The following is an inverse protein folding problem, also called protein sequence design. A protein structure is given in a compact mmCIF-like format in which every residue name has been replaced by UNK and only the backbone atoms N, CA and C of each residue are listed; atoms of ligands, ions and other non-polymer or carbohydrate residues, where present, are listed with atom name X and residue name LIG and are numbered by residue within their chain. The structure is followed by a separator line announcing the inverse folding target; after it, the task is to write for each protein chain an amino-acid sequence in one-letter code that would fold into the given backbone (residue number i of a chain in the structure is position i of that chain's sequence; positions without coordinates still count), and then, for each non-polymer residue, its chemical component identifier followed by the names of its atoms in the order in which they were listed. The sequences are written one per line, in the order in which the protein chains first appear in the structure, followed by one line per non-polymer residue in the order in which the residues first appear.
data_IF_437685485270
#
_entry.id   IF_437685485270
#
_cell.length_a   1.000
_cell.length_b   1.000
_cell.length_c   1.000
_cell.angle_alpha   90.00
_cell.angle_beta   90.00
_cell.angle_gamma   90.00
#
_symmetry.space_group_name_H-M   'P 1'
#
loop_
_entity.id
_entity.type
_entity.pdbx_description
1 polymer ?
#
# COMPACT_ATOMS: atom_id res chain seq x y z
N UNK A 1 -43.77 21.50 -4.12
CA UNK A 1 -43.29 20.29 -3.89
C UNK A 1 -41.63 20.52 -4.60
N UNK A 2 -40.53 20.62 -3.38
CA UNK A 2 -39.50 20.83 -4.15
C UNK A 2 -39.12 19.01 -4.15
N UNK A 3 -38.56 18.76 -5.28
CA UNK A 3 -38.27 17.32 -5.11
C UNK A 3 -36.74 17.16 -5.03
N UNK A 4 -36.18 16.59 -4.03
CA UNK A 4 -34.96 16.13 -3.22
C UNK A 4 -34.14 15.20 -4.03
N UNK A 5 -33.49 16.20 -4.71
CA UNK A 5 -32.56 15.04 -5.71
C UNK A 5 -31.48 14.58 -4.94
N UNK A 6 -31.55 13.23 -4.30
CA UNK A 6 -30.76 12.88 -3.71
C UNK A 6 -29.30 12.07 -4.58
N UNK A 7 -28.49 13.27 -4.32
CA UNK A 7 -27.05 12.48 -4.94
C UNK A 7 -26.80 11.18 -4.33
N UNK A 8 -26.53 10.16 -5.11
CA UNK A 8 -25.76 9.10 -4.39
C UNK A 8 -24.13 9.25 -3.84
N UNK A 9 -24.01 8.92 -2.72
CA UNK A 9 -22.68 8.98 -1.68
C UNK A 9 -21.71 8.38 -2.91
N UNK A 10 -20.60 9.34 -2.78
CA UNK A 10 -19.30 8.33 -3.71
C UNK A 10 -19.03 7.17 -3.21
N UNK A 11 -18.69 6.55 -4.07
CA UNK A 11 -18.07 4.60 -3.63
C UNK A 11 -16.92 5.17 -2.93
N UNK A 12 -16.72 4.82 -1.42
CA UNK A 12 -15.36 5.02 -1.14
C UNK A 12 -14.30 4.40 -1.78
N UNK A 13 -12.78 5.37 -2.08
CA UNK A 13 -12.19 5.03 -2.52
C UNK A 13 -11.08 4.00 -1.69
N UNK A 14 -10.86 2.36 -3.06
CA UNK A 14 -10.05 1.69 -2.73
C UNK A 14 -8.62 1.39 -2.24
N UNK A 15 -7.77 1.24 -1.63
CA UNK A 15 -6.27 1.20 -1.98
C UNK A 15 -5.68 0.18 -3.73
N UNK A 16 -5.15 0.60 -4.05
CA UNK A 16 -4.36 -1.21 -5.07
C UNK A 16 -4.18 -2.06 -4.08
N UNK A 17 -4.12 -3.49 -4.40
CA UNK A 17 -4.11 -4.67 -4.11
C UNK A 17 -2.40 -4.50 -4.25
N UNK A 18 -2.11 -5.16 -3.08
CA UNK A 18 -0.25 -5.32 -3.15
C UNK A 18 0.11 -6.67 -4.09
N UNK A 19 1.18 -6.10 -5.21
CA UNK A 19 1.59 -7.69 -5.77
C UNK A 19 3.18 -7.67 -5.03
N UNK A 20 3.49 -8.79 -5.50
CA UNK A 20 4.59 -9.98 -4.87
C UNK A 20 5.92 -8.69 -5.04
N UNK A 21 5.85 -7.76 -6.44
CA UNK A 21 6.73 -6.82 -6.47
C UNK A 21 7.18 -5.70 -5.91
N UNK A 22 5.53 -4.97 -5.38
CA UNK A 22 5.08 -4.21 -4.38
C UNK A 22 5.76 -4.45 -3.00
N UNK A 23 5.63 -5.76 -3.02
CA UNK A 23 6.19 -6.42 -1.53
C UNK A 23 7.37 -6.22 -1.38
N UNK A 24 8.41 -6.66 -2.70
CA UNK A 24 9.72 -6.68 -2.60
C UNK A 24 10.61 -5.37 -2.62
N UNK A 25 9.69 -4.57 -2.84
CA UNK A 25 10.09 -3.11 -2.85
C UNK A 25 10.21 -2.82 -1.29
N UNK A 26 8.66 -2.75 -0.88
CA UNK A 26 8.51 -2.58 0.78
C UNK A 26 9.31 -2.95 1.56
N UNK A 27 9.69 -4.07 1.00
CA UNK A 27 10.74 -4.42 2.38
C UNK A 27 12.36 -4.51 2.00
N UNK A 28 12.73 -3.86 0.96
CA UNK A 28 13.75 -3.26 0.25
C UNK A 28 14.05 -2.28 1.10
N UNK A 29 12.60 -0.70 1.42
CA UNK A 29 12.53 0.32 1.88
C UNK A 29 12.30 0.52 3.10
N UNK A 30 11.97 -0.54 3.61
CA UNK A 30 12.03 -1.25 5.01
C UNK A 30 13.28 -1.32 5.77
N UNK A 31 14.33 -2.36 5.31
CA UNK A 31 15.63 -2.37 5.55
C UNK A 31 16.77 -1.06 5.41
N UNK A 32 16.31 -0.11 4.86
CA UNK A 32 16.99 1.08 4.10
C UNK A 32 16.48 2.14 5.63
N UNK A 33 15.68 1.35 6.43
CA UNK A 33 15.18 2.38 7.40
C UNK A 33 13.84 3.51 7.25
N UNK A 34 12.88 3.22 6.18
CA UNK A 34 12.28 4.31 5.26
C UNK A 34 10.88 3.85 6.58
N UNK A 35 9.86 5.00 6.98
CA UNK A 35 9.39 4.81 8.22
C UNK A 35 7.66 3.95 7.36
N UNK A 36 6.85 3.21 7.94
CA UNK A 36 5.82 2.86 6.97
C UNK A 36 5.04 3.40 6.90
N UNK A 37 4.98 4.59 7.65
CA UNK A 37 3.52 6.14 6.82
C UNK A 37 3.93 6.78 5.42
N UNK A 38 5.80 6.72 5.22
CA UNK A 38 6.16 7.34 4.62
C UNK A 38 5.91 6.27 2.73
N UNK A 39 6.34 5.06 3.18
CA UNK A 39 6.61 3.95 2.63
C UNK A 39 4.83 3.44 1.88
N UNK A 40 3.80 3.98 2.80
CA UNK A 40 2.66 3.33 2.04
C UNK A 40 2.15 4.98 1.37
N UNK A 41 2.39 6.18 1.87
CA UNK A 41 2.02 6.63 1.26
C UNK A 41 2.77 7.27 -0.26
N UNK A 42 4.50 6.41 -0.60
CA UNK A 42 4.80 5.94 -1.48
C UNK A 42 4.41 5.33 -2.68
N UNK A 43 3.10 4.02 -2.13
CA UNK A 43 2.94 3.27 -2.73
C UNK A 43 1.26 3.20 -3.33
N UNK A 44 0.84 4.46 -2.00
CA UNK A 44 -0.67 4.97 -2.29
C UNK A 44 -1.58 3.57 -1.67
N UNK A 45 -1.14 2.98 -0.68
CA UNK A 45 -1.74 1.83 -0.05
C UNK A 45 -1.95 2.07 1.40
N UNK A 46 -3.09 1.56 2.28
CA UNK A 46 -3.22 1.33 3.74
C UNK A 46 -1.86 0.98 4.36
N UNK A 47 -1.53 1.95 5.32
CA UNK A 47 -0.64 1.46 5.82
C UNK A 47 -0.09 0.42 7.09
N UNK A 48 -1.47 -0.16 7.14
CA UNK A 48 -1.44 -1.51 7.53
C UNK A 48 -0.87 -2.40 6.35
N UNK A 49 -1.41 -2.34 5.63
CA UNK A 49 -0.45 -3.59 4.77
C UNK A 49 1.32 -3.26 4.70
N UNK A 50 1.44 -2.19 4.90
CA UNK A 50 3.18 -1.91 5.01
C UNK A 50 3.34 -3.05 6.18
N UNK A 51 2.64 -2.83 7.60
CA UNK A 51 2.99 -3.82 8.71
C UNK A 51 2.38 -5.14 8.11
N UNK A 52 1.72 -5.69 7.70
CA UNK A 52 1.76 -6.47 6.91
C UNK A 52 2.56 -7.31 6.60
N UNK A 53 3.31 -6.64 6.06
CA UNK A 53 4.71 -7.34 4.71
C UNK A 53 5.66 -7.29 6.22
N UNK A 54 5.65 -5.98 6.66
CA UNK A 54 7.27 -6.03 7.41
C UNK A 54 7.14 -7.39 9.23
N UNK A 55 5.94 -7.45 8.89
CA UNK A 55 5.73 -8.46 10.07
C UNK A 55 5.91 -9.90 9.46
N UNK A 56 5.88 -10.10 7.99
CA UNK A 56 5.73 -11.42 7.20
C UNK A 56 4.46 -12.21 7.19
N UNK A 57 3.47 -11.62 7.52
CA UNK A 57 2.31 -11.71 7.21
C UNK A 57 1.80 -12.07 6.23
N UNK A 58 2.17 -11.27 5.16
CA UNK A 58 2.07 -10.89 4.07
C UNK A 58 3.09 -11.06 2.92
N UNK A 59 3.17 -11.76 2.08
CA UNK A 59 4.34 -12.28 1.50
C UNK A 59 5.63 -12.98 1.96
N UNK A 60 5.63 -13.77 2.89
CA UNK A 60 7.06 -14.14 3.87
C UNK A 60 7.60 -14.68 2.38
N UNK A 61 7.39 -15.50 1.52
CA UNK A 61 8.44 -16.20 0.77
C UNK A 61 8.90 -14.87 -0.18
N UNK A 62 8.57 -13.93 -0.63
CA UNK A 62 9.12 -12.43 -1.15
C UNK A 62 10.13 -11.86 -0.97
N UNK A 63 11.88 -12.11 -1.38
CA UNK A 63 13.22 -11.57 -0.79
C UNK A 63 12.87 -10.02 -1.45
N UNK A 64 13.00 -9.52 -0.40
CA UNK A 64 13.80 -7.86 -0.74
C UNK A 64 13.65 -7.63 -1.75
N UNK A 65 13.49 -6.47 -3.00
CA UNK A 65 14.31 -6.40 -3.89
C UNK A 65 15.63 -5.68 -3.96
N UNK A 66 16.53 -6.47 -4.99
CA UNK A 66 17.88 -5.32 -5.10
C UNK A 66 17.75 -4.29 -5.51
N UNK A 67 17.27 -4.01 -6.70
CA UNK A 67 17.07 -3.01 -7.36
C UNK A 67 15.37 -2.06 -7.27
N UNK A 68 15.84 -0.96 -6.61
CA UNK A 68 14.48 0.21 -6.62
C UNK A 68 14.43 0.96 -7.95
N UNK A 69 13.97 0.39 -8.78
CA UNK A 69 13.24 0.66 -10.26
C UNK A 69 12.06 1.54 -9.62
N UNK A 70 12.59 2.87 -9.42
CA UNK A 70 11.58 4.00 -8.79
C UNK A 70 11.44 4.89 -9.67
N UNK A 71 10.11 4.64 -10.45
CA UNK A 71 9.36 5.27 -11.82
C UNK A 71 10.23 4.10 -13.06
#
# INVERSE_FOLDING_TARGET
MTEDNIVPFPRRRRSPDVTPEMAAKIKHLLNLGMTQHDIAARFRINQGRVSEINTGMKFPGVSPSSQLDLF
#
